data_IF_284841750632
#
_entry.id   IF_284841750632
#
_cell.length_a   1.000
_cell.length_b   1.000
_cell.length_c   1.000
_cell.angle_alpha   90.00
_cell.angle_beta   90.00
_cell.angle_gamma   90.00
#
_symmetry.space_group_name_H-M   'P 1'
#
loop_
_entity.id
_entity.type
_entity.pdbx_description
1 polymer ?
#
# COMPACT_ATOMS: atom_id res chain seq x y z
N UNK A 1 17.83 7.74 31.76
CA UNK A 1 17.78 8.57 31.27
C UNK A 1 17.31 8.21 30.09
N UNK A 2 17.55 7.01 29.19
CA UNK A 2 16.92 6.46 28.47
C UNK A 2 15.63 6.13 28.41
N UNK A 3 15.56 5.30 29.37
CA UNK A 3 14.47 4.72 29.46
C UNK A 3 12.72 6.18 29.23
N UNK A 4 13.20 6.69 30.03
CA UNK A 4 12.32 8.12 29.86
C UNK A 4 11.63 8.60 28.46
N UNK A 5 12.81 8.71 27.21
CA UNK A 5 13.02 9.18 26.23
C UNK A 5 12.42 8.10 25.32
N UNK A 6 12.60 7.38 25.50
CA UNK A 6 12.05 5.76 24.50
C UNK A 6 10.49 6.17 25.09
N UNK A 7 9.74 5.72 26.43
CA UNK A 7 8.69 5.83 26.91
C UNK A 7 7.21 7.18 26.23
N UNK A 8 8.52 8.37 26.24
CA UNK A 8 7.83 9.78 25.24
C UNK A 8 7.80 9.30 24.02
N UNK A 9 8.43 8.97 23.33
CA UNK A 9 8.62 8.32 21.88
C UNK A 9 7.46 7.67 21.31
N UNK A 10 7.43 6.24 22.33
CA UNK A 10 6.49 5.51 22.02
C UNK A 10 5.06 5.46 22.26
N UNK A 11 4.77 6.60 22.78
CA UNK A 11 3.80 7.31 23.22
C UNK A 11 3.28 8.22 22.12
N UNK A 12 3.95 8.92 21.84
CA UNK A 12 3.70 9.63 20.64
C UNK A 12 3.34 8.68 19.41
N UNK A 13 4.32 7.59 18.68
CA UNK A 13 4.06 6.82 17.72
C UNK A 13 2.20 6.69 17.83
N UNK A 14 2.24 6.10 19.17
CA UNK A 14 0.81 5.64 19.03
C UNK A 14 -0.10 6.75 19.10
N UNK A 15 0.17 8.20 19.87
CA UNK A 15 -0.89 8.77 19.51
C UNK A 15 -1.38 9.50 18.32
N UNK A 16 -0.09 9.71 17.47
CA UNK A 16 -0.10 10.06 15.91
C UNK A 16 -1.07 8.69 14.69
N UNK A 17 -0.44 7.32 15.74
CA UNK A 17 -0.75 6.16 14.81
C UNK A 17 -2.41 6.23 15.28
N UNK A 18 -3.09 6.45 16.07
CA UNK A 18 -4.48 6.60 16.80
C UNK A 18 -4.93 7.36 16.20
N UNK A 19 -4.58 8.96 16.03
CA UNK A 19 -5.03 10.46 15.21
C UNK A 19 -5.13 9.83 13.66
N UNK A 20 -3.89 9.08 13.27
CA UNK A 20 -4.50 8.67 11.80
C UNK A 20 -5.05 7.64 11.62
N UNK A 21 -5.47 6.86 12.63
CA UNK A 21 -6.43 5.97 12.18
C UNK A 21 -8.02 6.31 12.27
N UNK A 22 -7.82 7.06 13.57
CA UNK A 22 -9.18 8.00 13.83
C UNK A 22 -9.90 8.74 12.83
N UNK A 23 -8.48 9.79 12.13
CA UNK A 23 -9.00 10.79 10.96
C UNK A 23 -9.13 10.02 9.72
N UNK A 24 -8.64 8.54 9.06
CA UNK A 24 -9.05 7.75 7.87
C UNK A 24 -10.48 7.03 8.35
N UNK A 25 -10.89 6.32 9.89
CA UNK A 25 -11.59 6.35 10.16
C UNK A 25 -13.43 7.33 10.10
N UNK A 26 -12.67 8.44 9.91
CA UNK A 26 -14.11 9.85 10.25
C UNK A 26 -14.27 9.63 8.61
N UNK A 27 -12.97 9.83 7.94
CA UNK A 27 -13.33 10.03 6.66
C UNK A 27 -13.94 8.80 5.87
N UNK A 28 -13.66 7.80 6.46
CA UNK A 28 -14.77 6.20 6.12
C UNK A 28 -15.75 6.41 6.22
N UNK A 29 -16.35 6.91 7.35
CA UNK A 29 -17.60 7.04 7.78
C UNK A 29 -18.45 7.92 7.56
N UNK A 30 -17.50 9.33 7.26
CA UNK A 30 -18.37 10.39 6.26
C UNK A 30 -18.74 10.35 5.06
N UNK A 31 -17.94 8.70 4.14
CA UNK A 31 -18.04 8.55 3.33
C UNK A 31 -19.21 7.53 2.89
N UNK A 32 -19.58 7.59 3.93
CA UNK A 32 -20.42 5.82 4.11
C UNK A 32 -22.12 6.98 5.04
N UNK A 33 -22.18 8.19 5.26
CA UNK A 33 -23.09 8.94 5.77
C UNK A 33 -23.81 9.40 4.56
N UNK A 34 -23.40 9.00 3.19
CA UNK A 34 -24.35 9.37 2.44
C UNK A 34 -25.18 8.61 1.18
N UNK A 35 -24.70 7.87 1.90
CA UNK A 35 -25.44 6.39 1.14
C UNK A 35 -26.53 5.15 1.58
N UNK A 36 -26.68 5.56 3.05
CA UNK A 36 -27.51 4.78 3.76
C UNK A 36 -28.80 5.85 3.78
N UNK A 37 -29.60 4.97 2.98
CA UNK A 37 -31.12 4.82 3.03
C UNK A 37 -31.60 4.15 4.09
N UNK A 38 -32.51 4.35 5.49
CA UNK A 38 -33.22 3.96 6.21
C UNK A 38 -33.96 2.48 5.83
N UNK A 39 -33.93 1.88 4.62
CA UNK A 39 -35.53 0.62 3.92
C UNK A 39 -33.77 -0.17 3.89
N UNK A 40 -32.61 0.23 3.67
CA UNK A 40 -31.70 -0.83 3.21
C UNK A 40 -31.19 -1.02 4.70
N UNK A 41 -31.46 -0.90 5.92
CA UNK A 41 -30.97 -0.98 6.94
C UNK A 41 -31.88 -2.64 7.70
N UNK A 42 -32.92 -2.56 6.83
CA UNK A 42 -33.74 -3.76 7.38
C UNK A 42 -34.05 -5.18 5.96
N UNK A 43 -33.14 -5.03 5.02
CA UNK A 43 -32.98 -6.25 4.30
C UNK A 43 -31.62 -6.97 4.92
N UNK A 44 -29.86 -5.91 5.67
CA UNK A 44 -29.24 -6.27 5.70
C UNK A 44 -28.79 -7.40 6.97
N UNK A 45 -29.90 -7.46 7.63
CA UNK A 45 -29.74 -8.53 8.73
C UNK A 45 -29.97 -9.60 8.52
N UNK A 46 -30.86 -10.25 7.60
CA UNK A 46 -31.04 -12.06 7.29
C UNK A 46 -29.81 -12.50 7.37
N UNK A 47 -28.47 -12.00 6.45
CA UNK A 47 -27.72 -12.44 5.90
C UNK A 47 -25.80 -12.43 6.17
N UNK A 48 -25.90 -11.93 7.22
CA UNK A 48 -24.59 -11.52 7.70
C UNK A 48 -23.69 -12.66 8.68
N UNK A 49 -23.99 -13.73 8.28
CA UNK A 49 -23.08 -15.13 9.02
C UNK A 49 -21.89 -15.01 8.72
N UNK A 50 -21.25 -14.34 8.95
CA UNK A 50 -19.18 -15.03 8.94
C UNK A 50 -19.08 -15.40 9.91
N UNK A 51 -18.51 -16.19 9.85
CA UNK A 51 -17.45 -16.98 11.01
C UNK A 51 -15.95 -16.80 10.44
N UNK A 52 -15.01 -16.06 11.71
CA UNK A 52 -13.45 -16.17 11.64
C UNK A 52 -12.82 -16.72 11.04
N UNK A 53 -12.89 -18.17 10.78
CA UNK A 53 -12.23 -19.13 10.01
C UNK A 53 -12.86 -19.21 8.88
N UNK A 54 -13.77 -18.53 8.66
CA UNK A 54 -14.40 -18.72 7.03
C UNK A 54 -13.71 -17.18 6.29
N UNK A 55 -13.77 -16.42 7.01
CA UNK A 55 -13.06 -14.69 6.72
C UNK A 55 -11.42 -15.05 6.58
N UNK A 56 -10.54 -15.49 7.36
CA UNK A 56 -9.58 -15.53 7.28
C UNK A 56 -9.27 -16.57 6.12
N UNK A 57 -9.49 -17.52 5.56
CA UNK A 57 -9.47 -18.54 4.95
C UNK A 57 -10.10 -17.76 3.60
N UNK A 58 -10.68 -16.68 3.55
CA UNK A 58 -10.82 -15.95 2.18
C UNK A 58 -10.18 -15.23 2.32
N UNK A 59 -9.57 -14.16 3.04
CA UNK A 59 -8.77 -13.36 3.24
C UNK A 59 -6.85 -14.08 2.44
N UNK A 60 -7.08 -15.29 2.93
CA UNK A 60 -5.99 -15.91 2.97
C UNK A 60 -5.89 -16.32 1.30
N UNK A 61 -7.15 -16.89 0.85
CA UNK A 61 -7.22 -17.48 -0.56
C UNK A 61 -6.91 -15.91 -1.18
N UNK A 62 -7.38 -14.75 -0.79
CA UNK A 62 -7.30 -13.30 -1.73
C UNK A 62 -5.74 -13.19 -2.03
N UNK A 63 -4.69 -13.65 -0.74
CA UNK A 63 -3.73 -13.55 -0.76
C UNK A 63 -2.72 -14.30 -1.65
N UNK A 64 -2.98 -15.68 -1.92
CA UNK A 64 -2.36 -16.19 -2.43
C UNK A 64 -2.65 -16.56 -3.90
N UNK A 65 -4.02 -16.36 -4.78
CA UNK A 65 -4.57 -15.94 -5.64
C UNK A 65 -4.31 -14.38 -6.00
N UNK A 66 -4.23 -13.43 -5.38
CA UNK A 66 -3.71 -12.41 -5.63
C UNK A 66 -2.08 -11.72 -6.09
N UNK A 67 -1.19 -12.75 -5.25
CA UNK A 67 0.26 -12.79 -5.42
C UNK A 67 0.32 -13.12 -7.18
N UNK A 68 -0.53 -14.34 -6.99
CA UNK A 68 -0.25 -14.98 -9.05
C UNK A 68 -0.96 -14.01 -9.83
N UNK A 69 -2.52 -12.95 -9.58
CA UNK A 69 -3.27 -12.56 -10.41
C UNK A 69 -2.24 -11.11 -10.72
N UNK A 70 -1.82 -10.81 -9.77
CA UNK A 70 -1.08 -9.24 -10.67
C UNK A 70 0.07 -9.64 -11.60
N UNK A 71 0.11 -10.98 -11.97
CA UNK A 71 1.28 -10.86 -12.87
C UNK A 71 0.25 -11.70 -14.63
N UNK A 72 -1.08 -11.77 -14.25
CA UNK A 72 -1.64 -12.37 -14.91
C UNK A 72 -2.50 -11.66 -16.16
N UNK A 73 -2.69 -10.15 -16.03
CA UNK A 73 -3.27 -9.34 -16.69
C UNK A 73 -2.32 -8.38 -17.73
N UNK A 74 -3.20 -8.25 -18.71
CA UNK A 74 -2.11 -7.56 -19.94
C UNK A 74 -1.60 -6.12 -19.17
N UNK A 75 -2.63 -5.19 -18.33
CA UNK A 75 -2.00 -3.70 -17.73
C UNK A 75 -1.38 -4.32 -16.54
N UNK A 76 -1.58 -5.44 -16.09
CA UNK A 76 -0.55 -5.39 -14.79
C UNK A 76 0.60 -5.39 -15.06
N UNK A 77 0.88 -6.43 -16.48
CA UNK A 77 2.09 -7.07 -16.92
C UNK A 77 2.98 -5.30 -17.91
N UNK A 78 1.89 -4.50 -17.86
CA UNK A 78 2.14 -3.24 -18.84
C UNK A 78 2.80 -2.25 -17.03
N UNK A 79 1.93 -2.68 -16.40
CA UNK A 79 2.30 -2.22 -14.81
C UNK A 79 4.04 -2.73 -14.53
N UNK A 80 4.13 -3.57 -14.04
CA UNK A 80 4.95 -4.14 -14.03
C UNK A 80 6.08 -3.80 -15.19
N UNK A 81 6.16 -3.43 -16.41
CA UNK A 81 7.41 -3.23 -17.21
C UNK A 81 7.67 -1.82 -16.99
N UNK A 82 6.50 -0.57 -16.74
CA UNK A 82 6.50 0.82 -16.16
C UNK A 82 6.97 0.79 -15.37
N UNK A 83 6.76 -0.05 -13.89
CA UNK A 83 7.60 -0.33 -12.64
C UNK A 83 9.09 -0.29 -13.17
N UNK A 84 9.74 -1.71 -13.55
CA UNK A 84 11.01 -1.89 -13.54
C UNK A 84 11.70 -1.04 -14.35
N UNK A 85 11.33 -0.11 -15.57
CA UNK A 85 12.24 0.87 -16.03
C UNK A 85 12.05 2.58 -15.26
N UNK A 86 10.81 2.35 -14.28
CA UNK A 86 11.10 3.29 -13.20
C UNK A 86 12.08 3.25 -12.39
N UNK A 87 11.98 1.97 -11.77
CA UNK A 87 12.80 1.50 -10.82
C UNK A 87 14.32 1.82 -10.87
N UNK A 88 14.51 1.70 -11.88
CA UNK A 88 15.93 1.37 -13.19
C UNK A 88 16.41 2.54 -13.56
N UNK A 89 15.56 3.44 -13.66
CA UNK A 89 15.99 5.16 -13.88
C UNK A 89 16.45 5.13 -12.73
N UNK A 90 15.41 5.12 -11.53
CA UNK A 90 16.03 5.90 -10.21
C UNK A 90 16.73 5.33 -9.14
N UNK A 91 17.61 3.99 -9.42
CA UNK A 91 18.86 3.76 -9.20
C UNK A 91 19.53 4.08 -9.97
N UNK A 92 20.04 4.51 -11.39
CA UNK A 92 21.00 4.84 -11.81
C UNK A 92 20.81 6.04 -11.12
N UNK A 93 19.90 6.91 -10.78
CA UNK A 93 20.02 8.71 -10.29
C UNK A 93 19.86 8.54 -8.86
N UNK A 94 20.15 7.68 -7.97
CA UNK A 94 19.84 7.45 -6.38
C UNK A 94 20.73 8.93 -6.11
N UNK A 95 22.22 8.37 -6.09
CA UNK A 95 23.25 9.05 -5.71
C UNK A 95 23.37 10.66 -5.62
N UNK A 96 22.39 10.94 -6.99
CA UNK A 96 22.25 12.65 -7.42
C UNK A 96 21.20 13.03 -6.80
N UNK A 97 20.00 12.52 -6.08
CA UNK A 97 18.72 12.91 -5.76
C UNK A 97 19.03 12.98 -4.21
N UNK A 98 19.70 11.54 -3.49
CA UNK A 98 19.98 11.29 -2.03
C UNK A 98 20.69 12.96 -1.62
N UNK A 99 21.60 12.83 -2.33
CA UNK A 99 22.58 14.04 -1.95
C UNK A 99 22.28 15.85 -1.96
N UNK A 100 21.06 15.46 -2.98
CA UNK A 100 20.02 16.75 -3.29
C UNK A 100 19.01 17.09 -1.87
N UNK A 101 18.57 15.64 -1.82
CA UNK A 101 17.62 15.97 -0.42
C UNK A 101 18.59 16.28 0.91
N UNK A 102 19.40 15.70 1.00
CA UNK A 102 20.11 15.81 2.54
C UNK A 102 20.65 17.54 2.74
N UNK A 103 20.98 17.95 1.51
CA UNK A 103 21.06 19.25 1.64
C UNK A 103 20.28 20.54 1.97
N UNK A 104 18.81 19.99 2.06
CA UNK A 104 17.59 20.59 2.78
C UNK A 104 17.04 20.37 4.44
N UNK A 105 17.86 20.28 5.06
CA UNK A 105 17.55 19.83 6.43
C UNK A 105 16.78 21.00 7.19
N UNK A 106 16.29 21.06 7.44
CA UNK A 106 15.11 21.65 8.39
C UNK A 106 13.62 20.93 8.79
N UNK A 107 13.88 21.00 10.45
CA UNK A 107 12.36 20.43 10.82
C UNK A 107 12.16 19.04 10.90
N UNK A 108 12.88 17.84 11.22
CA UNK A 108 12.80 16.73 10.99
C UNK A 108 11.83 16.01 12.30
N UNK A 109 11.52 16.48 12.88
CA UNK A 109 10.86 15.85 14.75
C UNK A 109 9.48 15.03 13.92
N UNK A 110 8.54 15.86 13.50
CA UNK A 110 7.39 15.72 13.13
C UNK A 110 6.99 13.96 11.38
N UNK A 111 7.93 14.71 10.88
CA UNK A 111 8.45 13.68 9.78
C UNK A 111 8.91 12.01 10.02
N UNK A 112 9.48 11.97 10.70
CA UNK A 112 10.52 11.21 12.11
C UNK A 112 9.39 10.38 12.13
N UNK A 113 8.52 10.92 13.26
CA UNK A 113 7.64 10.17 13.83
C UNK A 113 6.19 9.77 13.23
N UNK A 114 5.74 10.18 12.22
CA UNK A 114 5.25 9.96 10.96
C UNK A 114 5.45 8.20 10.24
N UNK A 115 7.04 8.71 9.39
CA UNK A 115 7.57 7.22 9.57
C UNK A 115 8.03 5.95 10.36
N UNK A 116 7.95 6.44 11.83
CA UNK A 116 7.97 5.57 12.47
C UNK A 116 6.59 5.16 13.00
N UNK A 117 5.56 5.71 12.88
CA UNK A 117 3.97 5.30 12.56
C UNK A 117 3.91 4.34 11.81
N UNK A 118 4.40 4.51 10.74
CA UNK A 118 4.59 3.34 9.38
C UNK A 118 4.68 2.13 9.92
N UNK A 119 5.64 2.18 10.76
CA UNK A 119 5.89 0.36 11.36
C UNK A 119 4.23 -0.48 11.76
N UNK A 120 3.49 0.95 12.45
CA UNK A 120 1.99 -0.07 12.90
C UNK A 120 1.27 -0.33 12.13
N UNK A 121 1.18 0.37 10.79
CA UNK A 121 0.41 0.14 9.38
C UNK A 121 1.13 -0.99 8.24
N UNK A 122 2.08 -1.29 9.00
CA UNK A 122 2.28 -2.81 8.74
C UNK A 122 2.19 -4.17 9.79
N UNK A 123 1.53 -3.94 10.68
CA UNK A 123 1.44 -5.26 11.20
C UNK A 123 -0.12 -5.46 11.12
N UNK A 124 -0.47 -6.51 11.58
CA UNK A 124 -1.92 -6.88 11.58
C UNK A 124 -3.26 -6.07 12.16
N UNK A 125 -2.94 -5.16 13.01
CA UNK A 125 -3.49 -4.35 14.35
C UNK A 125 -4.11 -3.24 13.53
N UNK A 126 -3.76 -3.20 12.89
CA UNK A 126 -4.95 -1.95 11.68
C UNK A 126 -5.82 -3.08 10.99
N UNK A 127 -5.38 -3.38 10.00
CA UNK A 127 -6.57 -4.37 9.48
C UNK A 127 -7.73 -5.11 10.21
N UNK A 128 -6.95 -5.79 11.77
CA UNK A 128 -8.03 -5.92 12.48
C UNK A 128 -9.03 -5.27 13.09
N UNK A 129 -8.30 -4.17 13.63
CA UNK A 129 -9.57 -3.07 13.57
C UNK A 129 -10.86 -2.62 12.51
N UNK A 130 -10.48 -2.39 11.61
CA UNK A 130 -11.73 -2.49 10.12
C UNK A 130 -12.17 -3.48 10.11
N UNK A 131 -11.88 -4.96 10.21
CA UNK A 131 -12.29 -5.89 10.58
C UNK A 131 -13.49 -6.11 11.20
N UNK A 132 -12.74 -6.00 12.86
CA UNK A 132 -13.50 -5.73 14.18
C UNK A 132 -15.11 -4.31 13.82
N UNK A 133 -14.62 -3.42 13.24
CA UNK A 133 -15.86 -2.38 12.90
C UNK A 133 -16.98 -2.90 11.90
N UNK A 134 -16.11 -3.98 10.96
CA UNK A 134 -17.19 -4.02 9.58
C UNK A 134 -18.00 -5.26 10.39
N UNK A 135 -17.91 -6.11 12.01
CA UNK A 135 -18.14 -7.08 11.99
C UNK A 135 -19.37 -6.34 13.00
N UNK A 136 -18.76 -5.49 13.74
CA UNK A 136 -19.63 -4.61 14.51
C UNK A 136 -20.66 -4.15 14.51
N UNK A 137 -20.73 -3.37 12.58
CA UNK A 137 -21.36 -2.43 12.46
C UNK A 137 -22.25 -3.49 11.18
N UNK A 138 -22.28 -4.69 11.46
CA UNK A 138 -22.58 -5.37 10.09
C UNK A 138 -22.62 -5.37 8.40
N UNK A 139 -21.37 -4.73 8.18
CA UNK A 139 -20.83 -3.70 7.11
C UNK A 139 -19.91 -4.76 6.11
N UNK A 140 -20.70 -4.98 5.25
CA UNK A 140 -19.94 -6.26 4.38
C UNK A 140 -18.96 -5.22 2.84
N UNK A 141 -19.37 -4.79 3.09
CA UNK A 141 -18.52 -3.77 2.01
C UNK A 141 -17.12 -2.98 2.83
N UNK A 142 -17.36 -3.02 4.38
CA UNK A 142 -15.92 -2.56 4.90
C UNK A 142 -15.42 -4.11 5.33
N UNK A 143 -15.68 -4.82 5.55
CA UNK A 143 -15.61 -5.98 5.83
C UNK A 143 -14.59 -6.78 4.73
N UNK A 144 -15.60 -7.16 3.14
CA UNK A 144 -14.15 -7.07 1.94
C UNK A 144 -13.25 -6.10 2.01
N UNK A 145 -13.55 -4.46 2.72
CA UNK A 145 -12.49 -3.84 2.20
C UNK A 145 -10.87 -4.27 3.32
N UNK A 146 -11.42 -4.81 4.45
CA UNK A 146 -10.42 -5.34 5.82
C UNK A 146 -9.52 -6.44 5.04
N UNK A 147 -10.66 -7.70 4.68
CA UNK A 147 -9.96 -8.72 4.22
C UNK A 147 -8.77 -8.45 2.67
N UNK A 148 -9.16 -7.63 1.69
CA UNK A 148 -8.37 -6.93 0.76
C UNK A 148 -7.43 -6.21 1.30
N UNK A 149 -7.64 -5.52 2.25
CA UNK A 149 -6.37 -4.67 2.59
C UNK A 149 -5.10 -5.43 3.46
N UNK A 150 -5.58 -7.17 4.04
CA UNK A 150 -4.71 -7.58 5.08
C UNK A 150 -4.39 -8.68 3.98
N UNK A 151 -5.10 -8.79 3.15
CA UNK A 151 -3.95 -9.29 1.96
C UNK A 151 -3.19 -8.61 1.06
N UNK A 152 -3.11 -7.39 0.88
CA UNK A 152 -2.41 -7.02 0.13
C UNK A 152 -1.34 -6.26 0.90
N UNK A 153 -1.69 -6.37 2.43
CA UNK A 153 -0.45 -5.70 2.82
C UNK A 153 0.33 -6.72 3.13
N UNK A 154 -0.32 -8.40 3.46
CA UNK A 154 0.71 -9.66 3.35
C UNK A 154 1.28 -10.00 2.11
N UNK A 155 0.78 -9.69 1.01
CA UNK A 155 1.71 -9.59 -0.28
C UNK A 155 2.68 -8.52 -0.34
N UNK A 156 2.37 -7.88 0.00
CA UNK A 156 3.34 -6.47 -0.14
C UNK A 156 5.12 -6.91 0.83
N UNK A 157 4.59 -6.99 1.96
CA UNK A 157 5.16 -7.64 2.80
C UNK A 157 6.17 -8.70 2.65
N UNK A 158 5.69 -9.84 2.30
CA UNK A 158 6.60 -11.00 1.98
C UNK A 158 7.29 -10.89 0.74
N UNK A 159 6.71 -9.84 -0.15
CA UNK A 159 7.40 -9.60 -1.19
C UNK A 159 8.34 -8.51 -1.41
N UNK A 160 8.54 -7.75 -0.54
CA UNK A 160 9.54 -6.87 0.05
C UNK A 160 10.59 -7.69 0.91
N UNK A 161 10.07 -8.89 1.70
CA UNK A 161 11.29 -9.48 2.17
C UNK A 161 12.12 -10.21 1.24
N UNK A 162 11.07 -11.20 0.30
CA UNK A 162 12.18 -11.45 -0.26
C UNK A 162 13.00 -10.98 -1.49
N UNK A 163 12.88 -9.74 -1.94
CA UNK A 163 13.34 -9.06 -2.93
C UNK A 163 14.68 -8.48 -1.78
N UNK A 164 14.30 -8.12 -0.87
CA UNK A 164 15.72 -7.62 0.35
C UNK A 164 16.59 -8.44 0.67
N UNK A 165 16.49 -9.41 0.25
CA UNK A 165 17.66 -10.52 -0.23
C UNK A 165 18.56 -10.30 -0.70
N UNK A 166 17.85 -10.09 -1.94
CA UNK A 166 18.85 -9.54 -3.23
C UNK A 166 19.69 -8.37 -3.00
N UNK A 167 20.80 -8.32 -3.23
CA UNK A 167 21.92 -7.32 -2.98
C UNK A 167 21.95 -6.48 -4.19
N UNK A 168 20.89 -5.40 -3.95
CA UNK A 168 20.68 -4.49 -5.02
C UNK A 168 22.20 -2.95 -4.97
N UNK A 169 21.69 -2.55 -3.69
CA UNK A 169 22.78 -1.39 -3.17
C UNK A 169 22.73 -1.28 -1.18
N UNK A 170 24.02 -0.96 -0.99
CA UNK A 170 23.64 -0.85 0.56
C UNK A 170 23.34 0.20 0.88
N UNK A 171 22.78 0.74 1.89
CA UNK A 171 22.13 1.80 2.85
C UNK A 171 23.40 3.47 2.15
N UNK A 172 22.24 4.33 1.85
CA UNK A 172 22.96 5.33 1.71
C UNK A 172 23.81 5.80 2.75
N UNK A 173 23.23 5.94 4.12
CA UNK A 173 24.03 5.88 5.56
C UNK A 173 25.45 5.11 6.21
N UNK A 174 25.50 4.26 5.32
CA UNK A 174 26.46 3.05 5.87
C UNK A 174 26.60 2.46 7.13
N UNK A 175 25.58 2.81 7.76
CA UNK A 175 25.57 1.89 9.12
C UNK A 175 25.30 1.04 9.37
N UNK A 176 26.48 0.45 10.43
CA UNK A 176 25.87 -1.01 11.07
C UNK A 176 24.63 -1.12 11.37
N UNK A 177 23.67 -1.70 10.47
CA UNK A 177 22.68 -2.52 10.50
C UNK A 177 22.34 -3.07 12.56
N UNK A 178 21.19 -2.91 13.01
CA UNK A 178 21.38 -3.72 14.14
C UNK A 178 21.18 -5.57 14.12
N UNK A 179 21.57 -6.46 14.94
CA UNK A 179 21.32 -7.70 14.26
C UNK A 179 20.23 -8.30 13.97
N UNK A 180 19.25 -7.29 14.05
CA UNK A 180 17.43 -7.79 13.91
C UNK A 180 17.30 -7.29 12.55
N UNK A 181 17.61 -6.10 12.65
CA UNK A 181 17.87 -5.71 10.85
C UNK A 181 18.29 -5.83 10.22
N UNK A 182 19.56 -6.55 10.23
CA UNK A 182 20.47 -7.39 9.16
C UNK A 182 19.82 -8.70 9.34
N UNK A 183 19.44 -9.95 10.29
CA UNK A 183 18.69 -10.93 9.84
C UNK A 183 17.37 -11.02 9.61
N UNK A 184 16.56 -9.63 9.32
CA UNK A 184 15.20 -9.81 8.66
C UNK A 184 15.32 -9.14 6.83
N UNK A 185 16.32 -8.74 6.94
CA UNK A 185 16.69 -7.92 5.82
C UNK A 185 17.63 -7.87 5.15
N UNK A 186 18.68 -8.47 5.31
CA UNK A 186 20.12 -8.55 4.72
C UNK A 186 20.57 -6.96 5.05
N UNK A 187 21.73 -6.88 4.13
CA UNK A 187 22.51 -5.66 4.18
C UNK A 187 22.13 -4.26 3.00
N UNK A 188 20.93 -5.13 2.46
CA UNK A 188 20.34 -4.67 1.30
C UNK A 188 19.55 -3.43 2.06
N UNK A 189 19.14 -1.97 1.23
CA UNK A 189 17.93 -1.06 1.76
C UNK A 189 17.08 -1.37 0.85
N UNK A 190 16.81 -1.87 -0.11
CA UNK A 190 15.91 -2.23 -0.93
C UNK A 190 15.13 -3.52 -0.83
N UNK A 191 13.91 -3.09 -0.88
CA UNK A 191 12.96 -2.39 -1.13
C UNK A 191 12.92 -1.80 0.14
N UNK A 192 11.74 -0.28 0.69
CA UNK A 192 11.73 0.52 1.78
C UNK A 192 10.59 -0.18 2.30
N UNK A 193 10.58 -0.87 3.44
CA UNK A 193 9.10 -1.80 3.87
C UNK A 193 8.51 -0.73 4.82
N UNK A 194 8.99 0.87 4.72
CA UNK A 194 8.29 1.80 5.80
C UNK A 194 6.81 2.24 4.71
N UNK A 195 7.34 2.51 3.65
CA UNK A 195 6.20 3.14 2.91
C UNK A 195 5.25 1.88 2.70
N UNK A 196 4.73 0.72 2.93
CA UNK A 196 4.39 -0.69 2.33
C UNK A 196 2.89 -0.44 3.22
N UNK A 197 2.27 0.07 4.81
CA UNK A 197 1.64 0.07 5.40
C UNK A 197 0.66 1.24 4.46
N UNK A 198 0.86 2.51 4.58
CA UNK A 198 0.16 3.43 4.36
C UNK A 198 -0.13 3.79 2.43
N UNK A 199 0.58 2.89 1.55
CA UNK A 199 0.54 2.81 0.66
C UNK A 199 -0.78 1.61 -0.02
N UNK A 200 -0.83 0.33 0.99
CA UNK A 200 -1.73 -0.55 1.13
C UNK A 200 -3.29 -0.16 1.77
N UNK A 201 -2.80 0.87 2.83
CA UNK A 201 -4.27 1.54 3.16
C UNK A 201 -4.63 2.20 2.13
N UNK A 202 -3.69 3.14 1.35
CA UNK A 202 -4.18 4.26 0.36
C UNK A 202 -4.79 3.53 -1.01
N UNK A 203 -4.27 2.83 -1.53
CA UNK A 203 -4.51 2.02 -2.72
C UNK A 203 -5.94 1.39 -2.48
N UNK A 204 -6.14 0.46 -1.17
CA UNK A 204 -7.24 -0.33 -1.05
C UNK A 204 -8.51 0.96 -0.59
N UNK A 205 -7.95 1.82 0.08
CA UNK A 205 -9.19 3.14 0.35
C UNK A 205 -9.35 3.89 -0.81
N UNK A 206 -8.57 3.75 -2.15
CA UNK A 206 -8.81 4.73 -3.52
C UNK A 206 -9.91 3.69 -4.07
N UNK A 207 -9.53 2.11 -4.21
CA UNK A 207 -10.50 1.41 -4.63
C UNK A 207 -12.03 1.08 -4.13
N UNK A 208 -12.23 0.83 -3.07
CA UNK A 208 -13.58 1.30 -2.09
C UNK A 208 -14.09 2.63 -1.84
N UNK A 209 -13.35 3.45 -1.80
CA UNK A 209 -14.54 4.72 -1.14
C UNK A 209 -13.72 6.06 -2.35
N UNK A 210 -12.86 5.41 -2.92
CA UNK A 210 -12.26 6.87 -3.91
C UNK A 210 -11.35 8.03 -3.13
N UNK A 211 -10.77 8.86 -4.40
CA UNK A 211 -10.02 9.93 -4.21
C UNK A 211 -9.95 10.53 -2.63
N UNK A 212 -10.76 10.62 -2.18
CA UNK A 212 -11.25 11.38 -0.77
C UNK A 212 -10.81 11.10 0.46
N UNK A 213 -10.62 9.83 0.62
CA UNK A 213 -10.27 8.25 1.37
C UNK A 213 -9.25 7.71 1.41
N UNK A 214 -8.44 7.86 -0.14
CA UNK A 214 -7.21 7.57 -0.07
C UNK A 214 -6.22 8.46 -0.29
N UNK A 215 -6.88 9.75 -0.04
CA UNK A 215 -5.72 10.94 0.29
C UNK A 215 -4.50 11.23 1.22
N UNK A 216 -5.49 11.10 2.40
CA UNK A 216 -4.57 11.06 3.71
C UNK A 216 -3.31 9.98 3.95
N UNK A 217 -3.92 8.45 3.69
CA UNK A 217 -2.59 7.75 3.83
C UNK A 217 -2.28 7.89 2.29
N UNK A 218 -1.95 8.28 1.38
CA UNK A 218 -1.11 7.86 0.31
C UNK A 218 -0.16 9.03 0.40
N UNK A 219 -0.81 10.32 1.04
CA UNK A 219 0.14 11.91 1.69
C UNK A 219 1.14 11.71 2.87
N UNK A 220 0.76 10.30 3.43
CA UNK A 220 1.58 10.04 4.88
C UNK A 220 2.66 8.32 4.68
N UNK A 221 2.36 8.34 3.41
CA UNK A 221 3.19 6.71 2.38
C UNK A 221 4.38 8.36 1.55
N UNK A 222 4.36 9.18 1.20
CA UNK A 222 4.73 10.29 0.56
C UNK A 222 5.50 11.00 1.17
N UNK A 223 5.16 11.42 2.16
CA UNK A 223 5.62 11.82 3.57
C UNK A 223 7.29 10.60 4.40
N UNK A 224 6.23 9.94 4.74
CA UNK A 224 7.10 8.69 5.28
C UNK A 224 8.37 8.44 3.66
N UNK A 225 7.86 8.17 2.38
CA UNK A 225 9.30 7.59 1.59
C UNK A 225 10.38 9.54 1.01
N UNK A 226 9.68 10.65 1.30
CA UNK A 226 10.17 11.67 1.66
C UNK A 226 11.65 12.13 2.96
N UNK A 227 10.87 11.43 3.89
CA UNK A 227 11.60 11.15 5.22
C UNK A 227 12.95 9.99 5.37
N UNK A 228 12.29 8.92 4.35
CA UNK A 228 13.39 7.59 4.62
C UNK A 228 14.72 8.17 3.53
N UNK A 229 14.42 9.21 2.59
CA UNK A 229 15.35 9.44 1.51
C UNK A 229 16.08 10.38 2.20
N UNK A 230 15.58 11.90 2.86
CA UNK A 230 16.48 12.43 3.17
C UNK A 230 17.25 12.22 4.47
N UNK A 231 16.70 11.25 4.93
CA UNK A 231 17.56 10.66 6.53
C UNK A 231 18.77 9.76 6.37
N UNK A 232 19.19 9.19 4.73
CA UNK A 232 19.85 8.86 4.14
C UNK A 232 19.93 7.16 4.74
N UNK A 233 18.72 7.08 4.96
CA UNK A 233 17.91 5.45 5.44
C UNK A 233 17.94 4.40 4.08
N UNK A 234 17.82 5.33 3.66
CA UNK A 234 17.06 4.11 2.12
C UNK A 234 17.19 5.71 0.46
N UNK A 235 17.21 5.46 -0.65
CA UNK A 235 17.22 5.67 -1.98
C UNK A 235 15.82 5.70 -2.17
N UNK A 236 15.73 6.85 -3.25
CA UNK A 236 14.79 7.16 -4.36
C UNK A 236 13.73 5.37 -4.23
N UNK A 237 15.35 5.10 -5.10
CA UNK A 237 14.33 3.61 -5.73
C UNK A 237 13.91 3.03 -4.94
N UNK A 238 14.71 2.92 -3.89
CA UNK A 238 14.05 1.69 -2.87
C UNK A 238 12.41 2.24 -2.03
N UNK A 239 12.09 3.34 -2.25
CA UNK A 239 10.46 4.10 -1.50
C UNK A 239 9.75 3.75 -2.59
N UNK A 240 10.00 4.18 -4.09
CA UNK A 240 9.44 4.12 -5.57
C UNK A 240 8.77 2.69 -5.39
N UNK A 241 9.71 1.93 -5.29
CA UNK A 241 9.74 0.12 -6.02
C UNK A 241 8.55 -0.20 -4.68
N UNK A 242 8.42 -0.10 -3.91
CA UNK A 242 7.37 -0.05 -2.43
C UNK A 242 6.59 -0.01 -3.13
N UNK A 243 6.26 1.38 -3.18
CA UNK A 243 4.53 1.55 -3.97
C UNK A 243 4.44 1.21 -4.81
N UNK A 244 5.12 1.08 -5.88
CA UNK A 244 4.61 0.22 -6.89
C UNK A 244 4.64 -1.23 -6.93
N UNK A 245 5.17 -2.04 -6.49
CA UNK A 245 5.12 -3.15 -5.97
C UNK A 245 3.57 -3.13 -5.07
N UNK A 246 3.18 -2.34 -3.87
CA UNK A 246 2.34 -2.10 -3.01
C UNK A 246 0.97 -1.74 -4.06
N UNK A 247 1.32 -1.39 -4.92
CA UNK A 247 0.19 -1.17 -6.16
C UNK A 247 -0.07 -2.44 -6.74
N UNK A 248 0.59 -3.10 -7.37
CA UNK A 248 0.49 -4.34 -8.19
C UNK A 248 -0.38 -5.87 -7.11
N UNK A 249 0.32 -5.36 -6.45
CA UNK A 249 -0.53 -6.54 -4.80
C UNK A 249 -2.14 -5.86 -4.64
N UNK A 250 -1.85 -4.90 -4.70
CA UNK A 250 -3.53 -4.23 -4.43
C UNK A 250 -4.15 -5.03 -6.01
N UNK A 251 -3.50 -4.69 -7.02
CA UNK A 251 -4.45 -4.82 -8.26
C UNK A 251 -4.70 -6.50 -8.59
N UNK A 252 -3.57 -7.18 -7.69
CA UNK A 252 -3.67 -8.44 -8.09
C UNK A 252 -4.49 -9.30 -6.77
N UNK A 253 -4.80 -8.95 -5.85
CA UNK A 253 -6.10 -8.81 -4.67
C UNK A 253 -7.42 -8.14 -4.84
N UNK A 254 -7.49 -7.10 -5.91
CA UNK A 254 -8.68 -6.76 -6.45
C UNK A 254 -9.17 -8.21 -7.48
N UNK A 255 -8.07 -8.33 -8.38
CA UNK A 255 -8.68 -9.23 -9.24
C UNK A 255 -9.01 -10.85 -8.84
N UNK A 256 -8.28 -11.27 -7.59
CA UNK A 256 -8.30 -11.79 -6.96
C UNK A 256 -10.07 -12.09 -6.08
N UNK A 257 -10.11 -10.92 -5.56
CA UNK A 257 -11.78 -10.91 -4.57
C UNK A 257 -12.56 -10.83 -5.70
N UNK A 258 -12.77 -10.78 -6.73
CA UNK A 258 -13.64 -10.44 -7.21
C UNK A 258 -14.92 -9.55 -7.12
N UNK A 259 -14.49 -7.81 -6.44
CA UNK A 259 -15.25 -7.29 -6.09
C UNK A 259 -15.39 -6.45 -7.13
N UNK A 260 -16.74 -6.49 -7.35
CA UNK A 260 -17.29 -5.42 -8.37
C UNK A 260 -17.79 -3.79 -8.17
N UNK A 261 -18.09 -3.96 -6.28
CA UNK A 261 -18.58 -2.68 -6.33
C UNK A 261 -17.68 -1.41 -6.07
N UNK A 262 -16.69 -1.65 -6.66
CA UNK A 262 -15.23 -0.19 -7.02
C UNK A 262 -16.08 1.06 -6.65
N UNK A 263 -15.36 1.77 -6.22
CA UNK A 263 -15.77 3.29 -6.43
C UNK A 263 -15.41 3.84 -8.11
N UNK A 264 -16.49 4.17 -8.35
CA UNK A 264 -16.66 4.34 -10.04
C UNK A 264 -15.54 5.21 -10.76
N UNK A 265 -14.84 6.73 -9.93
CA UNK A 265 -13.83 6.67 -10.23
C UNK A 265 -12.45 5.97 -10.59
N UNK A 266 -12.19 4.84 -9.66
CA UNK A 266 -11.28 3.82 -9.74
C UNK A 266 -11.49 2.94 -10.64
N UNK A 267 -13.15 2.49 -10.83
CA UNK A 267 -13.99 1.67 -12.76
C UNK A 267 -13.48 2.64 -13.56
N UNK A 268 -13.58 3.87 -13.42
CA UNK A 268 -13.45 4.69 -15.10
C UNK A 268 -11.78 4.59 -15.17
N UNK A 269 -10.51 4.84 -13.94
CA UNK A 269 -9.66 4.93 -14.46
C UNK A 269 -8.80 3.42 -14.69
N UNK A 270 -9.25 2.38 -14.01
CA UNK A 270 -8.18 1.32 -14.11
C UNK A 270 -9.16 -0.31 -14.76
N UNK A 271 -10.91 -0.07 -14.84
CA UNK A 271 -10.96 -1.27 -15.15
C UNK A 271 -12.03 -1.15 -16.55
N UNK A 272 -11.37 -0.34 -16.73
CA UNK A 272 -11.76 0.01 -18.47
C UNK A 272 -10.93 -1.09 -19.71
N UNK A 273 -11.75 -1.69 -20.42
CA UNK A 273 -11.21 -2.87 -21.32
C UNK A 273 -10.19 -2.09 -22.25
N UNK A 274 -8.42 -2.12 -21.44
CA UNK A 274 -7.67 -1.58 -22.33
C UNK A 274 -6.85 -2.58 -23.19
N UNK A 275 -7.00 -2.87 -24.59
CA UNK A 275 -6.52 -3.15 -25.41
C UNK A 275 -4.98 -2.65 -25.96
N UNK A 276 -3.77 -3.44 -25.80
CA UNK A 276 -2.68 -3.12 -26.88
C UNK A 276 -2.44 -4.33 -27.45
N UNK A 277 -2.33 -4.05 -28.76
CA UNK A 277 -1.39 -4.58 -29.43
C UNK A 277 -0.49 -4.33 -30.56
N UNK A 278 1.10 -4.55 -30.57
CA UNK A 278 1.19 -4.10 -32.34
C UNK A 278 1.18 -5.18 -32.67
N UNK A 279 1.02 -3.98 -34.10
CA UNK A 279 0.22 -4.86 -35.58
C UNK A 279 2.00 -4.18 -36.70
N UNK A 280 1.89 -5.30 -37.45
CA UNK A 280 2.96 -4.97 -38.66
C UNK A 280 2.50 -5.15 -39.86
N UNK A 281 2.31 -3.85 -40.37
CA UNK A 281 1.85 -3.47 -41.78
C UNK A 281 3.22 -3.00 -42.48
N UNK A 282 3.38 -4.09 -43.86
CA UNK A 282 4.41 -3.74 -44.54
C UNK A 282 5.80 -3.62 -43.67
N UNK A 283 6.22 -2.12 -43.69
CA UNK A 283 8.13 -1.77 -42.70
C UNK A 283 7.57 -1.07 -41.74
N UNK A 284 6.32 -1.26 -41.40
CA UNK A 284 6.14 -0.40 -40.54
C UNK A 284 5.35 -1.00 -38.98
N UNK A 285 6.13 -0.78 -38.07
CA UNK A 285 5.70 -1.61 -36.56
C UNK A 285 5.04 -0.42 -36.09
N UNK A 286 3.96 -0.76 -35.71
CA UNK A 286 3.04 0.17 -34.19
C UNK A 286 2.41 -0.14 -33.42
N UNK A 287 2.38 0.63 -32.41
CA UNK A 287 1.18 0.08 -31.54
C UNK A 287 -0.23 0.28 -31.41
N UNK A 288 -1.11 -0.23 -31.27
CA UNK A 288 -2.04 -0.26 -31.52
C UNK A 288 -2.93 -0.02 -29.74
N UNK A 289 -3.58 0.73 -29.64
CA UNK A 289 -4.26 1.27 -28.86
C UNK A 289 -5.68 1.61 -28.69
N UNK A 290 -6.64 0.22 -28.16
CA UNK A 290 -7.91 0.30 -28.08
C UNK A 290 -8.94 0.50 -26.33
N UNK A 291 -9.23 1.86 -26.46
CA UNK A 291 -10.32 1.75 -25.50
C UNK A 291 -11.58 0.88 -25.73
N UNK A 292 -12.52 -0.13 -24.60
CA UNK A 292 -13.60 -0.44 -24.77
C UNK A 292 -14.36 1.00 -23.79
N UNK A 293 -15.58 1.15 -23.90
CA UNK A 293 -16.60 1.44 -23.12
C UNK A 293 -17.50 0.53 -22.58
#
# INVERSE_FOLDING_TARGET
MNYLILQTKLERIFYISVMVMLFSLNFVTLSFGKDLKLEDLNKTNQDFQHNLGDDLLTTGKFATTGSYKQFSTTPNLIMWGITAVTVGYFIHNDNRISQKAVNKRKNEKIFNVISDASIVFNTPLVPAIFYSIARYREDEKMLRFAQEYTATLGIALVESLFISAVPVHQRPDEKKLSFWEEAFRGKSSFPSGHVIGFSALGFKAFQFYGPIAAAPPLLLAGVTAFQRVHSEKHYASDVIASGLMTFLASEGVRIASGYDKNHPLYQWIFEHNFNMGFFKQNNLIGVMMSFGY
#
